data_IF_604514895606
#
_entry.id   IF_604514895606
#
_cell.length_a   1.000
_cell.length_b   1.000
_cell.length_c   1.000
_cell.angle_alpha   90.00
_cell.angle_beta   90.00
_cell.angle_gamma   90.00
#
_symmetry.space_group_name_H-M   'P 1'
#
loop_
_entity.id
_entity.type
_entity.pdbx_description
1 polymer ?
#
# COMPACT_ATOMS: atom_id res chain seq x y z
N UNK A 1 16.08 0.42 6.40
CA UNK A 1 14.57 0.65 5.84
C UNK A 1 14.41 0.85 4.69
N UNK A 2 13.43 0.10 3.42
CA UNK A 2 13.39 0.99 2.24
C UNK A 2 11.43 1.15 2.39
N UNK A 3 10.88 1.88 2.24
CA UNK A 3 9.57 2.36 2.12
C UNK A 3 9.11 2.79 0.63
N UNK A 4 8.53 1.62 -0.13
CA UNK A 4 8.48 1.68 -2.04
C UNK A 4 6.93 2.03 -1.82
N UNK A 5 6.46 3.22 -2.87
CA UNK A 5 5.71 4.18 -3.15
C UNK A 5 4.73 5.11 -1.67
N UNK A 6 6.45 5.62 -1.25
CA UNK A 6 6.36 6.43 0.35
C UNK A 6 5.27 7.40 -0.08
N UNK A 7 4.93 7.91 -1.23
CA UNK A 7 3.90 8.86 -1.39
C UNK A 7 4.54 10.41 -1.00
N UNK A 8 3.92 10.78 0.36
CA UNK A 8 3.92 11.74 1.01
C UNK A 8 4.96 11.90 2.33
N UNK A 9 5.64 10.43 2.14
CA UNK A 9 6.31 10.18 3.16
C UNK A 9 5.90 10.13 4.91
N UNK A 10 4.61 9.84 4.56
CA UNK A 10 3.84 9.69 6.27
C UNK A 10 4.34 8.30 6.77
N UNK A 11 5.19 7.06 6.27
CA UNK A 11 5.52 6.56 6.97
C UNK A 11 7.07 6.85 7.94
N UNK A 12 7.77 7.46 7.05
CA UNK A 12 8.86 8.02 7.60
C UNK A 12 8.71 9.44 8.46
N UNK A 13 7.91 9.49 8.48
CA UNK A 13 7.68 11.11 9.50
C UNK A 13 7.27 9.78 10.39
N UNK A 14 6.22 9.06 11.00
CA UNK A 14 5.98 8.00 11.86
C UNK A 14 7.53 6.92 12.56
N UNK A 15 8.30 7.09 11.76
CA UNK A 15 9.70 6.09 12.02
C UNK A 15 10.64 7.31 12.49
N UNK A 16 10.26 8.23 12.15
CA UNK A 16 11.61 9.29 12.34
C UNK A 16 12.46 9.09 13.62
N UNK A 17 13.74 8.83 13.55
CA UNK A 17 14.37 8.33 14.89
C UNK A 17 14.27 7.05 15.05
N UNK A 18 14.01 6.31 14.93
CA UNK A 18 13.54 4.70 15.07
C UNK A 18 14.83 3.97 13.94
N UNK A 19 15.16 4.69 13.03
CA UNK A 19 15.68 3.39 11.46
C UNK A 19 16.19 5.04 10.85
N UNK A 20 17.05 4.11 9.65
CA UNK A 20 17.48 4.92 8.40
C UNK A 20 16.75 4.42 7.45
N UNK A 21 16.04 5.86 7.03
CA UNK A 21 14.70 5.70 6.14
C UNK A 21 15.16 6.07 4.59
N UNK A 22 14.66 5.21 3.68
CA UNK A 22 14.74 5.72 2.42
C UNK A 22 13.35 5.44 1.84
N UNK A 23 12.72 6.19 1.15
CA UNK A 23 11.56 6.49 -0.04
C UNK A 23 11.78 5.99 -0.99
N UNK A 24 10.94 5.63 -1.87
CA UNK A 24 10.69 5.53 -3.67
C UNK A 24 9.83 5.78 -3.63
N UNK A 25 9.12 6.54 -4.75
CA UNK A 25 8.19 6.67 -5.34
C UNK A 25 8.23 6.97 -6.76
N UNK A 26 7.40 6.67 -7.29
CA UNK A 26 7.11 7.32 -9.06
C UNK A 26 7.25 8.66 -9.18
N UNK A 27 6.43 9.43 -8.72
CA UNK A 27 5.45 10.75 -8.43
C UNK A 27 6.50 11.58 -8.23
N UNK A 28 7.54 12.73 -8.76
CA UNK A 28 8.34 13.83 -8.58
C UNK A 28 7.25 14.65 -7.03
N UNK A 29 6.33 14.82 -7.36
CA UNK A 29 5.49 15.88 -6.76
C UNK A 29 5.44 15.58 -5.14
N UNK A 30 5.02 13.77 -5.72
CA UNK A 30 4.74 13.21 -3.74
C UNK A 30 6.08 13.66 -2.88
N UNK A 31 7.30 13.29 -3.66
CA UNK A 31 8.44 13.30 -3.31
C UNK A 31 8.61 14.43 -2.24
N UNK A 32 8.82 15.57 -3.22
CA UNK A 32 8.85 16.84 -3.14
C UNK A 32 8.03 17.40 -1.49
N UNK A 33 6.87 16.35 -1.25
CA UNK A 33 5.98 17.11 -0.26
C UNK A 33 6.57 16.10 1.00
N UNK A 34 7.43 14.61 0.53
CA UNK A 34 8.10 14.02 1.45
C UNK A 34 9.52 14.40 1.95
N UNK A 35 10.05 15.10 1.10
CA UNK A 35 10.98 15.81 1.73
C UNK A 35 10.48 16.77 2.62
N UNK A 36 9.42 17.52 2.22
CA UNK A 36 9.19 18.96 3.95
C UNK A 36 8.56 18.12 4.82
N UNK A 37 8.25 16.82 4.42
CA UNK A 37 7.67 16.17 6.07
C UNK A 37 8.52 15.74 6.74
N UNK A 38 9.31 14.46 5.79
CA UNK A 38 10.72 13.76 6.24
C UNK A 38 11.81 14.20 6.28
N UNK A 39 12.34 15.73 6.82
CA UNK A 39 13.78 15.64 5.98
C UNK A 39 15.14 15.22 6.63
N UNK A 40 15.07 14.22 7.53
CA UNK A 40 16.01 13.16 7.86
C UNK A 40 15.65 11.56 7.10
N UNK A 41 14.73 11.27 6.14
CA UNK A 41 14.82 10.46 5.19
C UNK A 41 15.71 10.87 3.98
N UNK A 42 15.91 9.20 3.10
CA UNK A 42 16.48 9.80 1.55
C UNK A 42 15.02 9.40 0.96
N UNK A 43 14.93 10.18 -0.43
CA UNK A 43 13.78 10.13 -0.90
C UNK A 43 14.81 9.58 -2.50
N UNK A 44 14.36 8.67 -3.12
CA UNK A 44 15.11 8.50 -4.55
C UNK A 44 13.19 8.54 -5.69
N UNK A 45 13.65 9.12 -6.59
CA UNK A 45 11.93 8.47 -7.95
C UNK A 45 12.65 7.48 -8.73
N UNK A 46 11.80 6.65 -8.17
CA UNK A 46 11.87 5.34 -9.08
C UNK A 46 10.71 4.84 -9.04
N UNK A 47 10.45 3.68 -9.90
CA UNK A 47 9.28 2.82 -9.92
C UNK A 47 9.70 1.86 -9.29
N UNK A 48 8.21 1.17 -8.39
CA UNK A 48 8.46 -0.18 -7.58
C UNK A 48 8.93 -1.57 -8.36
N UNK A 49 8.62 -1.51 -9.92
CA UNK A 49 9.35 -2.22 -10.72
C UNK A 49 10.91 -2.72 -10.84
N UNK A 50 11.13 -1.44 -10.64
CA UNK A 50 12.80 -1.31 -11.08
C UNK A 50 13.53 -0.15 -9.98
N UNK A 51 13.49 -0.81 -9.04
CA UNK A 51 14.22 -0.11 -7.41
C UNK A 51 15.56 0.70 -7.90
N UNK A 52 15.93 1.57 -7.53
CA UNK A 52 17.21 2.01 -7.99
C UNK A 52 18.55 2.30 -6.41
N UNK A 53 18.56 0.66 -6.70
CA UNK A 53 19.39 0.18 -5.33
C UNK A 53 19.95 -0.98 -5.88
N UNK A 54 21.25 -1.07 -5.31
CA UNK A 54 22.02 -2.52 -5.34
C UNK A 54 21.37 -3.70 -4.49
N UNK A 55 21.68 -5.45 -4.70
CA UNK A 55 21.19 -6.37 -4.18
C UNK A 55 21.76 -6.32 -3.03
N UNK A 56 20.28 -6.94 -1.69
CA UNK A 56 21.31 -7.12 -0.39
C UNK A 56 21.04 -5.34 0.29
N UNK A 57 20.80 -4.56 -0.05
CA UNK A 57 21.06 -3.11 0.34
C UNK A 57 19.69 -3.33 1.43
N UNK A 58 18.96 -3.78 1.55
CA UNK A 58 17.97 -3.37 2.66
C UNK A 58 18.00 -4.54 3.54
N UNK A 59 17.74 -4.08 5.31
CA UNK A 59 17.74 -5.11 6.19
C UNK A 59 16.03 -5.32 6.03
N UNK A 60 15.21 -4.42 5.42
CA UNK A 60 13.99 -3.82 5.88
C UNK A 60 12.92 -3.33 4.56
N UNK A 61 12.09 -4.13 4.30
CA UNK A 61 11.26 -3.20 2.94
C UNK A 61 10.12 -3.31 3.69
N UNK A 62 9.25 -1.85 2.87
CA UNK A 62 7.66 -2.03 3.60
C UNK A 62 6.70 -1.40 2.20
N UNK A 63 5.77 -2.23 1.79
CA UNK A 63 4.30 -1.62 0.99
C UNK A 63 4.00 -1.06 1.66
N UNK A 64 3.15 -0.08 1.48
CA UNK A 64 1.78 0.82 2.59
C UNK A 64 1.04 1.04 1.33
N UNK A 65 -0.15 0.20 1.19
CA UNK A 65 -0.86 0.47 0.14
C UNK A 65 -0.69 0.50 -0.99
N UNK A 66 0.53 -0.25 -1.51
CA UNK A 66 1.01 -0.03 -3.11
C UNK A 66 0.51 -1.47 -3.74
N UNK A 67 0.15 -2.20 -3.44
CA UNK A 67 0.36 -3.66 -4.20
C UNK A 67 -0.73 -3.62 -5.21
N UNK A 68 -1.82 -3.05 -5.01
CA UNK A 68 -2.98 -2.85 -5.99
C UNK A 68 -2.86 -2.00 -7.28
N UNK A 69 -1.68 -0.94 -7.33
CA UNK A 69 -0.92 0.16 -8.10
C UNK A 69 -0.29 -0.59 -8.77
N UNK A 70 0.76 -1.68 -8.94
CA UNK A 70 1.87 -2.54 -9.12
C UNK A 70 1.49 -3.51 -10.02
N UNK A 71 2.75 -3.82 -10.84
CA UNK A 71 2.96 -5.27 -11.02
C UNK A 71 3.85 -6.27 -10.05
N UNK A 72 2.59 -6.76 -9.36
CA UNK A 72 2.96 -7.21 -7.80
C UNK A 72 4.37 -8.19 -8.54
N UNK A 73 4.11 -9.34 -9.29
CA UNK A 73 5.32 -10.10 -9.49
C UNK A 73 6.74 -9.48 -9.98
N UNK A 74 6.72 -8.73 -10.43
CA UNK A 74 8.16 -7.80 -10.85
C UNK A 74 8.58 -6.79 -9.24
N UNK A 75 7.56 -6.02 -9.00
CA UNK A 75 7.74 -5.60 -7.56
C UNK A 75 8.37 -6.47 -6.56
N UNK A 76 7.53 -7.68 -6.32
CA UNK A 76 8.10 -8.83 -5.34
C UNK A 76 9.53 -9.60 -5.82
N UNK A 77 10.06 -9.22 -7.03
CA UNK A 77 11.14 -9.68 -7.59
C UNK A 77 12.25 -8.96 -7.14
N UNK A 78 11.87 -7.78 -7.14
CA UNK A 78 12.37 -6.53 -6.93
C UNK A 78 12.88 -6.34 -5.68
N UNK A 79 12.18 -6.18 -4.67
CA UNK A 79 12.21 -6.63 -3.14
C UNK A 79 12.60 -7.57 -2.71
N UNK A 80 12.54 -8.29 -3.32
CA UNK A 80 13.62 -10.24 -3.07
C UNK A 80 15.02 -9.77 -3.09
N UNK A 81 15.36 -8.90 -4.33
CA UNK A 81 16.55 -8.65 -4.70
C UNK A 81 17.21 -7.45 -4.41
N UNK A 82 16.83 -6.39 -3.36
CA UNK A 82 16.89 -5.46 -2.59
C UNK A 82 17.44 -5.52 -1.10
N UNK A 83 16.74 -6.71 -0.94
CA UNK A 83 16.56 -7.11 0.61
C UNK A 83 17.68 -8.08 0.99
N UNK A 84 18.22 -8.16 1.84
CA UNK A 84 19.51 -8.57 2.78
C UNK A 84 18.93 -10.14 2.78
N UNK A 85 19.93 -10.76 2.38
CA UNK A 85 19.90 -12.58 3.30
C UNK A 85 18.88 -12.77 4.75
N UNK A 86 18.07 -13.13 5.06
CA UNK A 86 17.38 -13.02 6.34
C UNK A 86 16.54 -11.37 6.41
N UNK A 87 16.62 -10.33 5.41
CA UNK A 87 15.79 -9.45 5.66
C UNK A 87 14.61 -9.46 5.21
N UNK A 88 13.62 -8.71 5.95
CA UNK A 88 12.32 -8.91 6.39
C UNK A 88 11.32 -7.66 5.54
N UNK A 89 10.25 -8.61 4.55
CA UNK A 89 9.17 -7.60 3.93
C UNK A 89 7.99 -7.23 4.55
N UNK A 90 7.13 -6.25 4.88
CA UNK A 90 5.70 -5.91 5.07
C UNK A 90 5.30 -5.69 3.89
N UNK A 91 3.92 -6.03 3.70
CA UNK A 91 2.89 -5.24 2.98
C UNK A 91 1.81 -4.86 3.88
N UNK A 92 1.43 -4.09 3.66
CA UNK A 92 -0.16 -3.30 4.22
C UNK A 92 -1.07 -3.26 3.30
N UNK A 93 -2.33 -3.84 3.14
CA UNK A 93 -3.29 -4.02 2.31
C UNK A 93 -4.70 -3.70 2.77
N UNK A 94 -5.55 -3.75 1.73
CA UNK A 94 -7.09 -4.08 2.37
C UNK A 94 -7.11 -5.45 2.01
N UNK A 95 -7.95 -6.36 2.75
CA UNK A 95 -8.57 -7.68 2.08
C UNK A 95 -9.92 -7.36 1.30
N UNK A 96 -10.12 -7.76 0.11
CA UNK A 96 -10.97 -8.05 -0.81
C UNK A 96 -12.53 -7.76 -0.15
N UNK A 97 -12.95 -8.48 0.87
CA UNK A 97 -14.17 -8.57 1.80
C UNK A 97 -14.55 -7.15 2.51
N UNK A 98 -13.33 -6.21 2.68
CA UNK A 98 -13.40 -4.46 2.90
C UNK A 98 -14.62 -3.65 1.75
N UNK A 99 -14.43 -4.53 0.92
CA UNK A 99 -14.97 -3.43 -0.40
C UNK A 99 -16.33 -3.79 -0.47
N UNK A 100 -16.98 -4.90 0.65
CA UNK A 100 -18.36 -5.39 0.41
C UNK A 100 -19.34 -4.34 1.46
N UNK A 101 -18.51 -3.74 2.45
CA UNK A 101 -19.31 -2.75 2.94
C UNK A 101 -18.60 -1.58 3.45
N UNK A 102 -17.56 -1.34 2.40
CA UNK A 102 -17.31 0.36 2.09
C UNK A 102 -18.20 1.30 2.08
N UNK A 103 -18.35 2.34 2.65
CA UNK A 103 -19.37 3.39 3.38
C UNK A 103 -19.25 4.11 1.62
N UNK A 104 -18.53 4.11 1.17
CA UNK A 104 -18.82 4.82 -0.53
C UNK A 104 -19.29 3.66 -1.73
N UNK A 105 -19.91 3.22 -0.98
CA UNK A 105 -20.34 1.94 -2.51
C UNK A 105 -21.61 2.29 -2.95
N UNK A 106 -22.46 2.58 -1.40
CA UNK A 106 -24.07 2.74 -1.60
C UNK A 106 -24.02 4.96 -2.65
N UNK A 107 -23.00 5.55 -2.41
CA UNK A 107 -22.72 6.46 -3.13
C UNK A 107 -22.16 6.21 -5.00
N UNK A 108 -21.46 5.29 -5.02
CA UNK A 108 -20.30 5.21 -5.84
C UNK A 108 -20.40 3.60 -6.35
N UNK A 109 -21.82 3.01 -7.09
CA UNK A 109 -21.67 1.45 -7.53
C UNK A 109 -20.60 0.86 -8.08
N UNK A 110 -20.05 1.54 -8.85
CA UNK A 110 -19.33 0.74 -9.98
C UNK A 110 -17.26 0.76 -8.74
N UNK A 111 -17.31 1.25 -7.44
CA UNK A 111 -16.26 1.27 -6.73
C UNK A 111 -16.09 -0.03 -6.25
N UNK A 112 -16.75 -0.74 -5.56
CA UNK A 112 -16.54 -2.30 -5.43
C UNK A 112 -15.98 -2.49 -6.09
N UNK A 113 -16.44 -3.00 -7.72
CA UNK A 113 -16.24 -3.90 -8.38
C UNK A 113 -14.77 -3.46 -9.00
N UNK A 114 -14.38 -2.24 -9.27
CA UNK A 114 -13.19 -2.14 -9.66
C UNK A 114 -11.93 -2.21 -7.96
N UNK A 115 -12.19 -1.74 -7.19
CA UNK A 115 -11.42 -2.29 -5.88
C UNK A 115 -11.09 -3.64 -6.11
N UNK A 116 -11.95 -4.47 -6.06
CA UNK A 116 -12.50 -5.99 -5.51
C UNK A 116 -11.23 -6.22 -6.90
N UNK A 117 -11.22 -6.10 -7.69
CA UNK A 117 -10.45 -6.64 -8.90
C UNK A 117 -9.09 -6.03 -8.77
N UNK A 118 -8.50 -4.85 -8.03
CA UNK A 118 -7.14 -4.62 -8.09
C UNK A 118 -6.23 -5.21 -7.12
N UNK A 119 -7.05 -5.28 -5.72
CA UNK A 119 -6.70 -5.83 -4.04
C UNK A 119 -6.50 -7.49 -4.33
N UNK A 120 -5.32 -7.48 -4.18
CA UNK A 120 -5.16 -9.55 -4.12
C UNK A 120 -5.79 -10.12 -2.69
N UNK A 121 -6.51 -11.41 -2.88
CA UNK A 121 -6.87 -12.04 -1.68
C UNK A 121 -5.80 -12.42 -0.95
N UNK A 122 -6.34 -12.77 0.57
CA UNK A 122 -4.74 -13.30 1.02
C UNK A 122 -3.83 -14.69 0.23
N UNK A 123 -4.82 -15.58 -0.49
CA UNK A 123 -4.37 -16.65 -0.72
C UNK A 123 -2.82 -16.25 -2.11
N UNK A 124 -3.80 -14.98 -2.65
CA UNK A 124 -3.00 -14.74 -4.03
C UNK A 124 -1.75 -13.99 -3.99
N UNK A 125 -1.98 -13.48 -2.51
CA UNK A 125 -0.55 -12.49 -2.11
C UNK A 125 0.69 -13.72 -1.68
N UNK A 126 -0.29 -15.07 -0.56
CA UNK A 126 0.77 -15.87 -0.53
C UNK A 126 1.34 -16.75 -1.41
N UNK A 127 0.49 -16.75 -2.75
CA UNK A 127 1.42 -17.53 -3.08
C UNK A 127 1.80 -16.73 -4.31
N UNK A 128 2.18 -15.34 -4.42
CA UNK A 128 3.09 -14.36 -5.35
C UNK A 128 3.94 -14.29 -4.26
N UNK A 129 4.38 -14.30 -2.89
CA UNK A 129 5.27 -14.07 -2.04
C UNK A 129 5.98 -15.36 -2.02
N UNK A 130 5.86 -16.60 -2.15
CA UNK A 130 5.92 -17.86 -2.72
C UNK A 130 6.99 -17.78 -3.87
N UNK A 131 6.29 -17.83 -4.59
CA UNK A 131 6.76 -17.49 -6.36
C UNK A 131 7.89 -16.47 -6.29
N UNK A 132 7.51 -15.43 -5.91
CA UNK A 132 9.40 -14.43 -5.40
C UNK A 132 10.06 -15.03 -4.83
N UNK A 133 10.23 -16.00 -4.23
CA UNK A 133 11.37 -16.59 -3.01
C UNK A 133 11.40 -16.43 -1.41
N UNK A 134 10.19 -15.45 -1.84
CA UNK A 134 10.26 -15.42 0.18
C UNK A 134 9.80 -17.07 1.15
N UNK A 135 10.01 -16.61 2.12
CA UNK A 135 9.99 -17.71 3.24
C UNK A 135 8.83 -17.16 4.29
N UNK A 136 8.54 -18.04 5.17
CA UNK A 136 8.21 -17.70 6.83
C UNK A 136 7.12 -16.61 6.44
N UNK A 137 6.06 -16.60 5.33
CA UNK A 137 4.96 -15.82 4.77
C UNK A 137 4.10 -15.96 5.91
N UNK A 138 3.92 -14.82 6.47
CA UNK A 138 2.65 -14.64 7.34
C UNK A 138 1.53 -13.51 7.21
N UNK A 139 -0.03 -13.93 7.04
CA UNK A 139 -1.11 -13.12 6.76
C UNK A 139 -1.45 -12.98 7.98
N UNK A 140 -1.90 -11.83 8.18
CA UNK A 140 -2.79 -11.58 9.57
C UNK A 140 -4.11 -10.43 9.03
N UNK A 141 -5.29 -10.84 9.00
CA UNK A 141 -6.10 -10.06 8.80
C UNK A 141 -6.41 -8.94 10.68
N UNK A 142 -6.50 -7.70 10.42
CA UNK A 142 -6.81 -6.81 11.34
C UNK A 142 -8.17 -5.59 10.63
N UNK A 143 -9.09 -6.11 11.90
CA UNK A 143 -10.14 -5.09 12.00
C UNK A 143 -9.96 -3.91 12.46
N UNK A 144 -10.39 -2.95 12.27
CA UNK A 144 -10.48 -1.36 12.63
C UNK A 144 -11.55 -0.44 12.79
N UNK A 145 -12.21 -0.43 13.80
CA UNK A 145 -13.33 0.72 13.63
C UNK A 145 -12.75 2.32 13.24
N UNK A 146 -13.76 3.23 12.56
CA UNK A 146 -13.19 4.02 12.53
C UNK A 146 -14.66 4.93 11.73
N UNK A 147 -14.45 6.47 12.40
CA UNK A 147 -15.42 7.25 12.09
C UNK A 147 -14.77 8.71 11.62
N UNK A 148 -15.68 9.55 10.68
CA UNK A 148 -15.62 10.49 10.46
C UNK A 148 -16.73 11.61 10.55
N UNK A 149 -16.34 12.61 10.65
CA UNK A 149 -18.02 13.93 10.79
C UNK A 149 -18.23 14.09 9.57
N UNK A 150 -19.16 14.52 9.06
CA UNK A 150 -19.66 14.90 7.82
C UNK A 150 -19.02 15.50 6.54
N UNK A 151 -18.45 16.53 7.52
CA UNK A 151 -17.52 17.52 6.55
C UNK A 151 -16.08 16.66 5.69
N UNK A 152 -15.64 16.13 7.10
CA UNK A 152 -14.30 15.75 6.34
C UNK A 152 -14.86 14.17 5.23
N UNK A 153 -15.87 13.60 5.71
CA UNK A 153 -16.04 12.93 4.44
C UNK A 153 -16.33 13.43 3.39
N UNK A 154 -16.61 14.51 3.39
CA UNK A 154 -17.47 15.18 2.19
C UNK A 154 -16.10 15.86 1.67
N UNK A 155 -14.92 16.27 2.69
CA UNK A 155 -13.58 17.18 1.87
C UNK A 155 -12.91 15.67 1.16
N UNK A 156 -13.18 14.57 1.75
CA UNK A 156 -12.23 13.47 1.03
C UNK A 156 -12.76 12.72 0.10
N UNK A 157 -13.82 13.01 -0.30
CA UNK A 157 -14.92 12.84 -1.69
C UNK A 157 -13.99 14.02 -2.50
N UNK A 158 -14.28 15.10 -2.40
CA UNK A 158 -13.92 16.01 -3.00
C UNK A 158 -12.15 16.28 -3.67
N UNK A 159 -11.41 15.40 -2.40
CA UNK A 159 -10.38 15.51 -3.16
C UNK A 159 -9.82 14.43 -3.68
N UNK A 160 -10.72 13.79 -3.72
CA UNK A 160 -10.88 11.82 -4.35
C UNK A 160 -9.76 11.27 -3.74
N UNK A 161 -9.91 11.11 -2.73
CA UNK A 161 -8.85 11.01 -1.43
C UNK A 161 -8.11 9.39 -1.77
N UNK A 162 -9.02 8.64 -2.26
CA UNK A 162 -8.95 7.30 -2.86
C UNK A 162 -8.70 7.15 -4.74
N UNK A 163 -7.46 6.48 -5.40
CA UNK A 163 -7.10 6.69 -6.22
C UNK A 163 -8.36 5.93 -7.73
N UNK A 164 -9.44 4.67 -6.80
CA UNK A 164 -10.26 4.79 -7.54
C UNK A 164 -11.36 5.46 -8.14
N UNK A 165 -11.71 6.56 -7.14
CA UNK A 165 -12.19 7.64 -7.26
C UNK A 165 -12.21 8.36 -8.52
N UNK A 166 -10.68 8.54 -8.99
CA UNK A 166 -10.45 8.90 -10.73
C UNK A 166 -10.53 7.76 -11.80
N UNK A 167 -10.76 6.62 -11.32
CA UNK A 167 -11.02 5.40 -12.70
C UNK A 167 -13.22 5.81 -12.71
N UNK A 168 -13.69 6.45 -12.09
CA UNK A 168 -14.91 6.25 -11.95
C UNK A 168 -15.08 7.55 -13.46
N UNK A 169 -16.52 7.58 -14.10
CA UNK A 169 -17.04 8.16 -14.92
C UNK A 169 -17.24 9.49 -14.59
N UNK A 170 -17.03 10.69 -15.19
CA UNK A 170 -17.39 11.51 -14.37
C UNK A 170 -19.03 12.06 -14.37
N UNK A 171 -19.78 11.49 -15.24
CA UNK A 171 -21.14 11.33 -14.30
C UNK A 171 -21.51 10.61 -13.29
N UNK A 172 -20.93 9.36 -12.92
CA UNK A 172 -20.98 8.90 -11.97
C UNK A 172 -20.51 9.76 -10.48
N UNK A 173 -19.10 9.69 -11.00
CA UNK A 173 -18.33 11.12 -9.50
C UNK A 173 -19.25 11.90 -9.19
N UNK A 174 -19.52 12.97 -10.09
CA UNK A 174 -20.98 14.03 -10.01
C UNK A 174 -21.84 13.69 -9.06
N UNK A 175 -22.56 12.46 -9.45
CA UNK A 175 -24.20 12.04 -9.10
C UNK A 175 -23.89 11.38 -7.45
N UNK A 176 -22.33 10.67 -7.37
CA UNK A 176 -21.72 9.95 -6.07
C UNK A 176 -21.67 11.57 -5.04
N UNK A 177 -21.27 12.75 -5.84
CA UNK A 177 -20.67 13.89 -4.43
C UNK A 177 -22.31 14.07 -4.34
N UNK A 178 -22.76 14.88 -5.79
CA UNK A 178 -24.47 15.22 -5.16
C UNK A 178 -25.20 14.93 -4.43
N UNK A 179 -25.09 12.72 -4.36
CA UNK A 179 -25.99 11.79 -3.21
C UNK A 179 -24.82 12.61 -1.68
N UNK A 180 -23.99 12.59 -1.68
CA UNK A 180 -23.32 12.09 -0.67
C UNK A 180 -23.55 13.75 0.43
N UNK A 181 -23.80 14.61 -0.83
CA UNK A 181 -23.75 16.37 0.16
C UNK A 181 -25.47 16.42 0.57
N UNK A 182 -26.67 15.30 0.17
CA UNK A 182 -27.48 15.43 0.52
C UNK A 182 -27.81 14.30 1.62
N UNK A 183 -27.57 13.08 1.91
CA UNK A 183 -27.69 11.88 2.39
C UNK A 183 -26.81 11.21 3.51
N UNK A 184 -25.42 12.52 3.04
CA UNK A 184 -24.67 11.56 4.37
C UNK A 184 -24.90 12.05 5.32
N UNK A 185 -25.13 11.18 6.84
CA UNK A 185 -25.12 11.39 8.22
C UNK A 185 -24.35 12.31 8.69
N UNK A 186 -24.51 12.75 10.37
CA UNK A 186 -23.33 13.61 10.66
C UNK A 186 -22.02 12.83 11.38
N UNK A 187 -22.06 11.66 11.19
CA UNK A 187 -20.92 10.30 11.58
C UNK A 187 -21.11 9.80 10.55
N UNK A 188 -20.54 9.44 9.95
CA UNK A 188 -19.78 7.97 8.98
C UNK A 188 -19.23 7.41 10.06
N UNK A 189 -20.04 6.03 10.27
CA UNK A 189 -18.97 4.87 10.91
C UNK A 189 -18.70 3.37 9.80
N UNK A 190 -17.40 3.62 10.18
CA UNK A 190 -17.05 2.47 9.08
C UNK A 190 -15.82 1.46 9.88
N UNK A 191 -15.96 0.34 9.49
CA UNK A 191 -14.69 -0.63 9.29
C UNK A 191 -13.93 -0.49 8.39
N UNK A 192 -12.41 -0.92 8.90
CA UNK A 192 -10.88 -0.90 7.75
C UNK A 192 -11.02 -2.27 8.01
N UNK A 193 -10.77 -3.57 6.93
CA UNK A 193 -9.96 -4.79 6.72
C UNK A 193 -8.76 -4.53 6.27
N UNK A 194 -7.96 -4.97 7.36
CA UNK A 194 -6.51 -4.58 6.66
C UNK A 194 -5.90 -5.93 6.33
N UNK A 195 -5.49 -6.51 5.05
CA UNK A 195 -4.56 -7.84 5.34
C UNK A 195 -2.46 -7.01 5.15
N UNK A 196 -2.51 -7.35 6.45
CA UNK A 196 -0.72 -7.70 6.64
C UNK A 196 -0.49 -8.65 6.52
N UNK A 197 0.50 -8.58 5.34
CA UNK A 197 1.60 -9.78 5.12
C UNK A 197 2.90 -9.32 5.68
N UNK A 198 3.71 -10.56 6.17
CA UNK A 198 5.16 -10.26 6.32
C UNK A 198 5.97 -11.83 5.95
N UNK A 199 6.77 -11.40 5.19
CA UNK A 199 7.51 -12.38 4.57
C UNK A 199 9.13 -12.24 4.76
N UNK A 200 10.10 -13.19 5.09
CA UNK A 200 11.54 -13.28 4.67
C UNK A 200 12.26 -13.39 3.99
N UNK A 201 13.05 -13.05 3.18
CA UNK A 201 14.18 -13.46 2.29
C UNK A 201 14.84 -14.59 2.81
N UNK A 202 15.03 -15.67 2.24
CA UNK A 202 15.54 -16.64 2.84
C UNK A 202 17.68 -16.22 2.95
N UNK A 203 17.56 -16.73 4.08
CA UNK A 203 19.59 -17.15 3.83
C UNK A 203 19.96 -17.70 2.45
N UNK A 204 20.61 -17.17 2.07
CA UNK A 204 21.38 -18.09 0.92
C UNK A 204 22.81 -18.94 1.28
N UNK A 205 22.04 -19.90 0.66
CA UNK A 205 22.73 -21.31 1.21
C UNK A 205 23.53 -21.21 0.21
N UNK A 206 24.83 -20.71 0.21
CA UNK A 206 26.17 -20.49 -0.01
C UNK A 206 26.85 -22.02 -0.27
N UNK A 207 26.21 -23.36 -0.97
CA UNK A 207 26.94 -24.63 -1.41
C UNK A 207 27.13 -25.46 -0.15
N UNK A 208 25.83 -26.35 0.02
CA UNK A 208 26.68 -27.67 -0.31
C UNK A 208 26.63 -27.89 -1.89
N UNK A 209 27.61 -27.37 -1.96
CA UNK A 209 28.19 -28.02 -3.47
C UNK A 209 29.46 -28.36 -2.74
N UNK A 210 30.53 -29.30 -2.40
CA UNK A 210 31.54 -29.50 -2.27
C UNK A 210 31.84 -30.53 -0.93
N UNK A 211 31.32 -31.99 -0.81
CA UNK A 211 31.94 -32.84 -0.47
C UNK A 211 31.68 -34.09 -1.01
#
# INVERSE_FOLDING_TARGET
MLDVGCGTGRLEVALAGRARLWGVDATPEMLEVARRNAPDARFKLGRAEELPFKEGWFERAVLWLVVHLVDRPKVLAELHRVLAPEGRLAIATFDPSYFDSFWLNELFPSLQGIDRARFPTAEELEAELGAAGFDDVRLTRVSQEAALDRESALERIRERFISTLDMLSEEEYEGGLARAERELPERVEYRVEWLLAVASRPYADFGRACL
#
